data_IF_385031715585
#
_entry.id   IF_385031715585
#
_cell.length_a   1.000
_cell.length_b   1.000
_cell.length_c   1.000
_cell.angle_alpha   90.00
_cell.angle_beta   90.00
_cell.angle_gamma   90.00
#
_symmetry.space_group_name_H-M   'P 1'
#
loop_
_entity.id
_entity.type
_entity.pdbx_description
1 polymer ?
#
# COMPACT_ATOMS: atom_id res chain seq x y z
N UNK A 1 2.34 -4.70 -1.38
CA UNK A 1 2.82 -4.08 -0.87
C UNK A 1 3.05 -2.91 0.10
N UNK A 2 3.98 -2.64 0.90
CA UNK A 2 3.55 -1.51 1.75
C UNK A 2 3.99 -0.15 1.33
N UNK A 3 3.86 1.03 1.20
CA UNK A 3 4.74 2.29 0.39
C UNK A 3 4.16 3.38 1.51
N UNK A 4 4.50 3.48 2.83
CA UNK A 4 4.09 4.12 3.80
C UNK A 4 5.57 4.31 4.85
N UNK A 5 5.26 5.47 5.68
CA UNK A 5 6.49 5.76 6.70
C UNK A 5 6.91 4.43 7.34
N UNK A 6 5.43 3.45 8.10
CA UNK A 6 5.88 2.33 8.30
C UNK A 6 6.65 1.09 7.97
N UNK A 7 7.23 1.18 6.22
CA UNK A 7 7.91 0.25 5.74
C UNK A 7 8.92 0.54 6.56
N UNK A 8 9.57 1.74 7.39
CA UNK A 8 11.28 1.63 7.75
C UNK A 8 10.90 0.78 9.16
N UNK A 9 10.08 0.16 9.81
CA UNK A 9 9.96 -0.70 10.38
C UNK A 9 9.91 -1.96 10.38
N UNK A 10 10.46 -2.39 9.28
CA UNK A 10 10.65 -3.79 8.56
C UNK A 10 12.19 -3.90 8.41
N UNK A 11 12.71 -4.80 7.87
CA UNK A 11 14.25 -4.93 7.64
C UNK A 11 13.92 -5.53 5.80
N UNK A 12 14.73 -5.53 5.35
CA UNK A 12 14.89 -6.15 3.61
C UNK A 12 14.14 -7.54 3.52
N UNK A 13 13.99 -8.30 4.44
CA UNK A 13 13.16 -9.69 4.56
C UNK A 13 11.75 -10.05 4.98
N UNK A 14 11.29 -8.36 5.16
CA UNK A 14 9.76 -8.14 5.72
C UNK A 14 10.05 -8.37 7.42
N UNK A 15 11.04 -9.21 8.20
CA UNK A 15 11.07 -9.12 9.25
C UNK A 15 10.95 -7.54 10.36
N UNK A 16 9.98 -7.72 10.74
CA UNK A 16 9.66 -6.28 11.90
C UNK A 16 10.83 -6.13 12.96
N UNK A 17 11.21 -4.59 13.25
CA UNK A 17 11.85 -4.28 13.57
C UNK A 17 12.03 -3.23 14.94
N UNK A 18 10.56 -3.19 15.17
CA UNK A 18 10.05 -2.91 16.24
C UNK A 18 8.26 -3.19 16.65
N UNK A 19 8.37 -3.28 18.16
CA UNK A 19 7.02 -4.02 18.48
C UNK A 19 5.54 -3.24 17.77
N UNK A 20 5.58 -2.54 17.02
CA UNK A 20 4.58 -1.62 16.12
C UNK A 20 4.34 -1.86 14.92
N UNK A 21 5.38 -2.68 14.40
CA UNK A 21 5.47 -3.73 13.09
C UNK A 21 4.82 -5.09 13.68
N UNK A 22 5.39 -5.60 14.48
CA UNK A 22 4.58 -6.81 14.70
C UNK A 22 2.96 -7.07 15.49
N UNK A 23 2.82 -5.61 16.03
CA UNK A 23 1.60 -5.14 15.99
C UNK A 23 0.75 -5.35 14.56
N UNK A 24 1.13 -4.25 13.83
CA UNK A 24 0.77 -4.39 12.28
C UNK A 24 0.76 -5.95 11.53
N UNK A 25 1.65 -6.90 11.70
CA UNK A 25 1.20 -7.88 10.86
C UNK A 25 0.20 -8.98 11.73
N UNK A 26 0.07 -8.80 13.13
CA UNK A 26 -0.76 -9.28 13.85
C UNK A 26 -2.17 -8.87 13.61
N UNK A 27 -2.39 -7.33 13.39
CA UNK A 27 -3.24 -7.32 12.78
C UNK A 27 -3.73 -7.32 11.26
N UNK A 28 -3.25 -7.12 10.72
CA UNK A 28 -3.50 -7.91 9.36
C UNK A 28 -3.70 -9.70 9.51
N UNK A 29 -2.92 -9.97 9.93
CA UNK A 29 -3.36 -12.26 10.08
C UNK A 29 -4.57 -12.06 10.56
N UNK A 30 -5.20 -11.46 11.76
CA UNK A 30 -6.26 -11.53 12.30
C UNK A 30 -7.45 -11.21 11.12
N UNK A 31 -7.16 -10.48 9.75
CA UNK A 31 -8.12 -10.68 8.97
C UNK A 31 -7.81 -11.19 7.51
N UNK A 32 -6.76 -12.39 7.66
CA UNK A 32 -6.29 -13.11 6.99
C UNK A 32 -5.37 -12.32 5.33
N UNK A 33 -5.09 -11.44 6.01
CA UNK A 33 -4.14 -10.34 5.12
C UNK A 33 -2.66 -11.00 5.47
N UNK A 34 -1.94 -10.39 4.86
CA UNK A 34 -0.65 -11.15 4.64
C UNK A 34 0.38 -9.69 4.32
N UNK A 35 1.22 -9.04 4.78
CA UNK A 35 1.94 -7.86 4.68
C UNK A 35 3.47 -9.20 3.45
N UNK A 36 3.26 -8.87 2.03
CA UNK A 36 4.67 -9.64 0.71
C UNK A 36 5.41 -9.01 0.96
N UNK A 37 5.73 -7.16 0.51
CA UNK A 37 6.78 -6.58 0.46
C UNK A 37 6.53 -5.21 0.66
N UNK A 38 7.95 -4.13 0.58
CA UNK A 38 7.64 -2.71 0.48
C UNK A 38 8.31 -2.08 -0.37
N UNK A 39 8.24 -0.38 -0.62
CA UNK A 39 9.30 0.34 -1.70
C UNK A 39 10.18 0.69 -0.98
N UNK A 40 11.20 0.86 -1.89
CA UNK A 40 12.17 1.40 -1.41
C UNK A 40 12.10 3.16 -0.77
N UNK A 41 12.83 3.69 -0.26
CA UNK A 41 12.54 5.16 -0.02
C UNK A 41 13.29 6.17 -0.73
N UNK A 42 12.24 6.41 -1.51
CA UNK A 42 12.75 7.85 -2.91
C UNK A 42 11.70 9.03 -1.89
N UNK A 43 12.43 9.49 -0.62
CA UNK A 43 12.17 10.61 -0.03
C UNK A 43 10.64 10.61 -0.04
N UNK A 44 9.96 12.13 -0.55
CA UNK A 44 8.16 12.03 -0.28
C UNK A 44 7.47 11.99 -1.57
N UNK A 45 8.90 10.84 -2.56
CA UNK A 45 7.84 10.72 -4.01
C UNK A 45 7.09 9.12 -3.89
N UNK A 46 6.01 9.01 -3.18
CA UNK A 46 5.15 8.04 -3.09
C UNK A 46 4.56 7.33 -4.72
N UNK A 47 4.63 8.21 -5.61
CA UNK A 47 3.92 7.70 -7.15
C UNK A 47 5.65 6.95 -7.80
N UNK A 48 7.06 7.42 -7.65
CA UNK A 48 7.71 6.85 -7.97
C UNK A 48 8.37 5.53 -7.09
N UNK A 49 8.14 5.26 -5.75
CA UNK A 49 8.42 4.55 -4.98
C UNK A 49 7.41 3.18 -5.65
N UNK A 50 6.47 3.04 -5.37
CA UNK A 50 5.22 2.54 -6.50
C UNK A 50 5.46 1.93 -7.56
N UNK A 51 6.13 3.46 -8.69
CA UNK A 51 6.16 2.84 -10.14
C UNK A 51 7.19 1.75 -9.76
N UNK A 52 8.72 2.21 -9.58
CA UNK A 52 9.40 1.48 -9.35
C UNK A 52 9.87 -0.01 -9.15
N UNK A 53 8.67 -0.26 -7.91
CA UNK A 53 8.03 -1.51 -7.41
C UNK A 53 7.74 -2.45 -7.92
N UNK A 54 6.48 -1.64 -8.67
CA UNK A 54 5.64 -2.62 -10.30
C UNK A 54 6.41 -2.89 -11.51
N UNK A 55 7.09 -1.97 -11.80
CA UNK A 55 8.82 -2.21 -12.76
C UNK A 55 8.81 -3.67 -12.81
N UNK A 56 9.46 -3.75 -11.07
CA UNK A 56 10.69 -5.00 -10.74
C UNK A 56 9.62 -6.40 -10.75
N UNK A 57 8.30 -6.10 -10.41
CA UNK A 57 7.19 -7.01 -9.87
C UNK A 57 6.06 -7.21 -11.30
N UNK A 58 6.63 -7.39 -12.45
CA UNK A 58 5.70 -7.75 -13.52
C UNK A 58 4.28 -8.51 -13.89
N UNK A 59 4.47 -9.90 -12.92
CA UNK A 59 3.66 -10.64 -12.30
C UNK A 59 2.23 -9.60 -11.59
N UNK A 60 2.07 -8.55 -11.45
CA UNK A 60 1.24 -7.75 -10.82
C UNK A 60 0.57 -7.39 -11.70
N UNK A 61 -0.40 -7.84 -12.12
CA UNK A 61 -1.79 -7.53 -13.60
C UNK A 61 -2.67 -5.78 -13.13
N UNK A 62 -3.02 -6.26 -11.70
CA UNK A 62 -3.80 -5.21 -11.04
C UNK A 62 -4.02 -5.17 -9.77
N UNK A 63 -4.01 -3.65 -9.45
CA UNK A 63 -3.68 -3.08 -8.36
C UNK A 63 -4.50 -1.91 -7.65
N UNK A 64 -4.63 -1.73 -6.61
CA UNK A 64 -4.99 -0.62 -6.20
C UNK A 64 -4.08 -0.05 -4.86
N UNK A 65 -4.26 1.51 -4.97
CA UNK A 65 -3.31 2.19 -3.88
C UNK A 65 -4.43 3.11 -2.93
N UNK A 66 -4.66 2.19 -1.98
CA UNK A 66 -4.69 2.80 -0.78
C UNK A 66 -4.33 3.79 0.32
N UNK A 67 -4.83 5.03 -0.14
CA UNK A 67 -4.06 6.43 0.58
C UNK A 67 -4.79 7.76 1.06
N UNK A 68 -4.46 8.49 2.24
CA UNK A 68 -5.55 9.32 2.16
C UNK A 68 -4.73 10.58 1.46
N UNK A 69 -3.61 10.51 0.93
CA UNK A 69 -2.60 11.85 0.74
C UNK A 69 -2.70 11.36 -0.50
N UNK A 70 -2.89 12.88 -1.56
CA UNK A 70 -2.39 12.90 -2.84
C UNK A 70 -1.22 12.85 -3.05
N UNK A 71 -0.43 12.45 -3.61
CA UNK A 71 1.13 12.54 -3.91
C UNK A 71 1.03 13.08 -5.51
N UNK A 72 0.13 13.46 -6.38
CA UNK A 72 0.01 13.31 -7.53
C UNK A 72 0.69 12.64 -8.46
N UNK A 73 -1.09 11.39 -8.64
CA UNK A 73 -0.16 9.75 -9.15
C UNK A 73 -0.18 9.35 -10.54
N UNK A 74 -0.09 11.07 -11.50
CA UNK A 74 -0.05 10.47 -12.57
C UNK A 74 -0.72 9.49 -13.57
N UNK A 75 -0.10 8.65 -14.06
CA UNK A 75 -0.54 7.49 -14.65
C UNK A 75 -1.48 6.47 -13.42
N UNK A 76 -1.22 6.75 -12.12
CA UNK A 76 -1.31 5.63 -11.19
C UNK A 76 -3.12 6.07 -10.75
N UNK A 77 -3.57 7.10 -11.13
CA UNK A 77 -4.49 7.67 -10.51
C UNK A 77 -5.45 7.23 -10.61
N UNK A 78 -5.92 6.10 -11.66
CA UNK A 78 -7.18 5.52 -12.07
C UNK A 78 -6.70 4.15 -11.15
N UNK A 79 -5.97 3.99 -10.28
CA UNK A 79 -5.58 3.02 -9.47
C UNK A 79 -5.32 3.41 -8.11
N UNK A 80 -5.60 4.55 -7.77
CA UNK A 80 -5.83 5.48 -6.15
C UNK A 80 -7.19 5.14 -5.97
N UNK A 81 -7.13 5.32 -4.70
CA UNK A 81 -8.84 5.46 -3.83
C UNK A 81 -8.10 6.25 -2.66
N UNK A 82 -8.66 7.59 -2.63
CA UNK A 82 -8.73 8.52 -1.67
C UNK A 82 -9.39 8.00 -0.23
N UNK A 83 -8.86 7.54 0.91
CA UNK A 83 -9.50 6.97 2.16
C UNK A 83 -10.03 8.66 3.16
N UNK A 84 -9.97 8.60 4.00
CA UNK A 84 -10.59 9.20 4.81
C UNK A 84 -9.77 9.03 5.96
N UNK A 85 -8.60 10.21 6.49
CA UNK A 85 -7.97 9.99 7.20
C UNK A 85 -8.33 9.76 8.83
N UNK A 86 -9.84 10.55 9.52
CA UNK A 86 -10.54 10.29 10.42
C UNK A 86 -11.42 8.56 10.41
N UNK A 87 -11.88 8.37 9.28
CA UNK A 87 -12.54 6.96 10.16
C UNK A 87 -11.86 5.67 8.73
N UNK A 88 -10.88 5.96 7.82
CA UNK A 88 -10.50 5.05 7.21
C UNK A 88 -10.80 4.43 6.20
N UNK A 89 -11.12 3.28 6.15
CA UNK A 89 -11.48 2.73 4.57
C UNK A 89 -12.80 2.68 5.00
N UNK A 90 -14.02 3.47 4.02
CA UNK A 90 -15.47 3.26 4.12
C UNK A 90 -16.07 2.27 3.15
N UNK A 91 -16.92 1.39 2.92
CA UNK A 91 -18.33 1.17 2.42
C UNK A 91 -17.73 1.29 0.72
N UNK A 92 -17.89 3.14 0.36
CA UNK A 92 -17.44 3.00 -1.01
C UNK A 92 -16.03 2.45 -1.46
N UNK A 93 -15.16 2.89 -0.77
CA UNK A 93 -13.87 2.54 -0.66
C UNK A 93 -13.67 1.06 -1.21
N UNK A 94 -14.39 0.36 -0.48
CA UNK A 94 -14.40 -1.03 -1.27
C UNK A 94 -14.94 -1.63 -2.42
N UNK A 95 -16.33 -0.94 -2.41
CA UNK A 95 -16.74 -1.17 -3.77
C UNK A 95 -15.87 -0.52 -5.19
N UNK A 96 -15.16 0.61 -4.80
CA UNK A 96 -14.31 1.28 -6.31
C UNK A 96 -13.05 0.28 -5.93
N UNK A 97 -12.72 -0.40 -4.54
CA UNK A 97 -11.34 -0.93 -5.00
C UNK A 97 -11.68 -2.06 -5.89
N UNK A 98 -12.49 -3.04 -5.22
CA UNK A 98 -13.36 -4.51 -5.73
C UNK A 98 -13.60 -3.79 -7.40
N UNK A 99 -13.71 -2.59 -7.61
CA UNK A 99 -13.89 -2.48 -9.42
C UNK A 99 -12.56 -2.08 -10.00
N UNK A 100 -11.64 -1.92 -9.44
CA UNK A 100 -10.26 -1.49 -9.85
C UNK A 100 -9.80 -3.14 -9.86
N UNK A 101 -9.84 -4.21 -9.22
CA UNK A 101 -9.58 -4.96 -9.14
C UNK A 101 -9.84 -6.29 -10.45
N UNK A 102 -11.28 -5.95 -10.65
CA UNK A 102 -11.80 -6.54 -11.42
C UNK A 102 -11.75 -6.05 -12.84
N UNK A 103 -11.25 -4.68 -12.92
CA UNK A 103 -11.33 -4.39 -14.51
C UNK A 103 -10.24 -5.07 -15.68
#
# INVERSE_FOLDING_TARGET
MLSSSWRTSFNQDMKPRSIMAEYLLTALERENLSLFDKTNVYGVDRYKEIKEWLSNHPIVETFVILDDIDFHWKELEKHWIRCDPNIGISAKNIEEAVNILNS
#
